data_IF_872204109332
#
_entry.id   IF_872204109332
#
_cell.length_a   1.000
_cell.length_b   1.000
_cell.length_c   1.000
_cell.angle_alpha   90.00
_cell.angle_beta   90.00
_cell.angle_gamma   90.00
#
_symmetry.space_group_name_H-M   'P 1'
#
loop_
_entity.id
_entity.type
_entity.pdbx_description
1 polymer ?
#
# COMPACT_ATOMS: atom_id res chain seq x y z
N UNK A 1 -23.46 45.22 -8.25
CA UNK A 1 -22.67 44.43 -8.74
C UNK A 1 -22.03 44.94 -10.04
N UNK A 2 -21.25 45.64 -10.14
CA UNK A 2 -20.35 45.23 -11.77
C UNK A 2 -20.32 43.86 -12.53
N UNK A 3 -20.27 43.93 -13.32
CA UNK A 3 -20.31 42.89 -14.07
C UNK A 3 -18.76 41.83 -13.99
N UNK A 4 -17.75 42.92 -13.96
CA UNK A 4 -16.37 42.70 -13.75
C UNK A 4 -16.30 41.59 -12.45
N UNK A 5 -16.74 42.73 -11.43
CA UNK A 5 -17.20 41.82 -10.38
C UNK A 5 -17.84 40.27 -9.91
N UNK A 6 -18.64 40.10 -10.93
CA UNK A 6 -19.60 39.04 -11.10
C UNK A 6 -18.60 37.84 -11.65
N UNK A 7 -18.03 38.29 -13.02
CA UNK A 7 -16.92 37.47 -13.32
C UNK A 7 -16.31 36.62 -12.51
N UNK A 8 -15.41 37.92 -11.91
CA UNK A 8 -14.34 37.58 -11.25
C UNK A 8 -15.02 36.50 -9.89
N UNK A 9 -15.91 37.00 -9.26
CA UNK A 9 -16.37 35.98 -8.61
C UNK A 9 -16.65 34.56 -8.98
N UNK A 10 -17.20 34.38 -10.20
CA UNK A 10 -17.33 33.41 -10.98
C UNK A 10 -15.73 32.67 -10.85
N UNK A 11 -14.90 33.09 -11.40
CA UNK A 11 -13.85 32.39 -11.93
C UNK A 11 -12.78 32.03 -10.54
N UNK A 12 -13.48 32.64 -9.31
CA UNK A 12 -12.97 31.99 -7.91
C UNK A 12 -13.69 30.78 -7.40
N UNK A 13 -14.64 30.78 -7.89
CA UNK A 13 -15.81 29.51 -7.66
C UNK A 13 -15.15 28.10 -8.20
N UNK A 14 -15.04 28.71 -9.76
CA UNK A 14 -14.77 27.74 -10.67
C UNK A 14 -13.14 27.05 -10.31
N UNK A 15 -12.28 27.69 -9.49
CA UNK A 15 -10.82 27.45 -9.41
C UNK A 15 -10.93 26.71 -8.45
N UNK A 16 -11.82 27.16 -7.25
CA UNK A 16 -12.20 26.94 -5.83
C UNK A 16 -13.01 25.22 -6.34
N UNK A 17 -13.63 24.88 -6.73
CA UNK A 17 -14.51 23.85 -7.25
C UNK A 17 -13.36 22.74 -8.03
N UNK A 18 -12.65 23.10 -8.77
CA UNK A 18 -11.47 22.64 -9.64
C UNK A 18 -10.52 22.05 -8.52
N UNK A 19 -10.03 23.08 -7.75
CA UNK A 19 -8.93 22.23 -6.45
C UNK A 19 -9.34 21.46 -5.89
N UNK A 20 -10.73 21.80 -5.24
CA UNK A 20 -11.28 20.44 -4.22
C UNK A 20 -11.91 19.24 -4.86
N UNK A 21 -11.62 18.80 -6.25
CA UNK A 21 -11.93 18.01 -7.40
C UNK A 21 -10.61 17.42 -7.32
N UNK A 22 -9.29 18.16 -7.33
CA UNK A 22 -8.27 17.55 -7.70
C UNK A 22 -7.65 17.15 -6.12
N UNK A 23 -8.34 17.60 -4.98
CA UNK A 23 -7.68 17.14 -4.12
C UNK A 23 -8.48 15.82 -3.45
N UNK A 24 -9.17 16.05 -3.86
CA UNK A 24 -10.18 14.49 -3.60
C UNK A 24 -10.08 13.26 -4.63
N UNK A 25 -9.62 13.77 -5.79
CA UNK A 25 -8.91 12.83 -6.70
C UNK A 25 -7.34 12.10 -5.94
N UNK A 26 -6.43 12.87 -5.79
CA UNK A 26 -5.13 12.87 -5.22
C UNK A 26 -5.36 11.81 -3.66
N UNK A 27 -6.49 12.29 -2.82
CA UNK A 27 -6.35 11.74 -1.18
C UNK A 27 -7.27 10.44 -2.02
N UNK A 28 -7.86 10.27 -2.75
CA UNK A 28 -8.42 8.97 -3.28
C UNK A 28 -7.40 8.16 -3.68
N UNK A 29 -6.51 8.33 -4.67
CA UNK A 29 -4.77 8.09 -5.13
C UNK A 29 -4.54 7.30 -4.00
N UNK A 30 -3.95 8.12 -3.37
CA UNK A 30 -3.15 8.08 -1.65
C UNK A 30 -3.58 6.83 -1.16
N UNK A 31 -5.29 7.02 -0.75
CA UNK A 31 -5.85 6.02 0.11
C UNK A 31 -5.88 4.42 -0.85
N UNK A 32 -6.05 4.43 -2.18
CA UNK A 32 -6.05 2.80 -2.90
C UNK A 32 -4.36 2.51 -3.56
N UNK A 33 -3.62 3.68 -3.56
CA UNK A 33 -2.69 2.92 -3.42
C UNK A 33 -1.64 2.57 -1.45
N UNK A 34 -1.94 3.35 -0.95
CA UNK A 34 -1.73 3.03 0.24
C UNK A 34 -2.33 1.64 0.96
N UNK A 35 -3.51 1.23 0.12
CA UNK A 35 -4.26 -0.45 0.73
C UNK A 35 -2.92 -1.16 -0.49
N UNK A 36 -3.36 -0.69 -1.97
CA UNK A 36 -2.66 -1.77 -2.56
C UNK A 36 -1.34 -2.25 -1.81
N UNK A 37 -0.46 -1.35 -1.29
CA UNK A 37 0.93 -1.35 -0.95
C UNK A 37 0.92 -2.23 0.70
N UNK A 38 -0.44 -1.83 1.36
CA UNK A 38 -0.23 -2.26 2.65
C UNK A 38 -0.59 -4.17 2.25
N UNK A 39 -1.58 -4.01 1.24
CA UNK A 39 -1.57 -6.01 0.97
C UNK A 39 -0.47 -6.22 0.51
N UNK A 40 0.62 -6.38 -0.52
CA UNK A 40 1.53 -6.13 -1.01
C UNK A 40 2.38 -6.56 0.03
N UNK A 41 2.61 -5.30 1.36
CA UNK A 41 3.57 -5.60 2.30
C UNK A 41 3.29 -6.47 3.07
N UNK A 42 1.92 -7.25 3.54
CA UNK A 42 1.39 -8.10 4.15
C UNK A 42 2.19 -9.63 3.51
N UNK A 43 1.42 -9.98 2.52
CA UNK A 43 1.72 -11.39 0.96
C UNK A 43 3.47 -11.51 1.39
N UNK A 44 4.09 -10.29 1.11
CA UNK A 44 5.14 -10.49 1.47
C UNK A 44 5.59 -11.12 2.76
N UNK A 45 5.18 -10.58 4.13
CA UNK A 45 5.19 -10.62 5.51
C UNK A 45 4.76 -12.12 5.30
N UNK A 46 4.03 -12.77 4.68
CA UNK A 46 3.63 -14.06 4.68
C UNK A 46 4.65 -15.20 4.13
N UNK A 47 4.64 -14.94 3.09
CA UNK A 47 5.73 -15.83 2.13
C UNK A 47 6.83 -15.96 2.90
N UNK A 48 7.57 -14.79 3.16
CA UNK A 48 8.83 -14.83 3.76
C UNK A 48 8.84 -15.58 5.35
N UNK A 49 7.61 -15.51 5.78
CA UNK A 49 7.37 -16.64 6.98
C UNK A 49 7.58 -18.06 6.59
N UNK A 50 6.73 -18.17 5.84
CA UNK A 50 6.35 -19.46 5.27
C UNK A 50 7.73 -20.23 4.95
N UNK A 51 8.45 -19.22 3.86
CA UNK A 51 9.65 -19.71 3.34
C UNK A 51 10.87 -19.97 5.13
N UNK A 52 10.79 -19.23 5.87
CA UNK A 52 11.72 -19.58 7.21
C UNK A 52 11.03 -20.48 8.06
N UNK A 53 9.94 -20.73 8.03
CA UNK A 53 9.49 -22.30 8.58
C UNK A 53 9.62 -23.35 7.73
N UNK A 54 9.83 -23.31 6.48
CA UNK A 54 9.92 -24.20 5.25
C UNK A 54 12.04 -24.44 5.40
N UNK A 55 12.65 -23.58 5.65
CA UNK A 55 14.05 -23.90 6.20
C UNK A 55 14.43 -24.10 7.34
N UNK A 56 13.54 -23.98 8.40
CA UNK A 56 13.95 -24.13 10.18
C UNK A 56 13.07 -25.91 9.88
N UNK A 57 12.50 -26.61 9.52
CA UNK A 57 11.77 -27.71 9.44
C UNK A 57 13.22 -28.73 8.47
N UNK A 58 13.37 -28.11 7.41
CA UNK A 58 14.56 -28.78 6.51
C UNK A 58 15.62 -29.06 7.56
N UNK A 59 15.95 -28.11 8.17
CA UNK A 59 16.90 -27.84 8.88
C UNK A 59 17.12 -29.28 10.25
N UNK A 60 15.92 -28.93 10.66
CA UNK A 60 15.56 -30.25 11.66
C UNK A 60 15.40 -31.65 11.27
N UNK A 61 14.85 -31.70 9.95
CA UNK A 61 15.03 -32.94 8.97
C UNK A 61 16.21 -33.37 8.59
N UNK A 62 17.10 -32.63 8.26
CA UNK A 62 18.55 -32.91 8.47
C UNK A 62 19.52 -32.88 9.42
N UNK A 63 19.11 -32.69 10.68
CA UNK A 63 19.80 -33.04 11.64
C UNK A 63 19.58 -34.03 12.54
N UNK A 64 17.98 -34.44 12.51
CA UNK A 64 17.61 -35.83 12.91
C UNK A 64 18.32 -36.79 12.38
N UNK A 65 18.17 -36.88 10.80
CA UNK A 65 18.80 -37.84 9.82
C UNK A 65 20.17 -37.88 10.06
N UNK A 66 21.06 -36.79 10.50
CA UNK A 66 22.51 -37.06 10.86
C UNK A 66 22.71 -37.78 12.03
N UNK A 67 21.61 -37.87 13.38
CA UNK A 67 21.96 -37.99 14.46
C UNK A 67 21.66 -39.68 14.03
N UNK A 68 20.57 -40.02 13.22
CA UNK A 68 20.81 -41.33 13.01
C UNK A 68 21.74 -42.40 12.71
N UNK A 69 22.55 -41.25 11.58
CA UNK A 69 23.48 -42.26 11.00
C UNK A 69 24.56 -42.22 12.00
N UNK A 70 24.76 -41.64 12.94
CA UNK A 70 25.66 -41.36 13.81
C UNK A 70 25.86 -42.38 14.68
N UNK A 71 24.74 -43.24 14.98
CA UNK A 71 24.06 -44.11 16.27
C UNK A 71 24.38 -45.69 15.71
#
# INVERSE_FOLDING_TARGET
MSLEAITEIREVEERTERAKAEARAQAQKLAADAERDGKALLRQGQDDAAAALAQALHRAEEAAAQRRETI
#
